data_IF_379757597370
#
_entry.id   IF_379757597370
#
_cell.length_a   1.000
_cell.length_b   1.000
_cell.length_c   1.000
_cell.angle_alpha   90.00
_cell.angle_beta   90.00
_cell.angle_gamma   90.00
#
_symmetry.space_group_name_H-M   'P 1'
#
loop_
_entity.id
_entity.type
_entity.pdbx_description
1 polymer ?
#
# COMPACT_ATOMS: atom_id res chain seq x y z
N UNK A 1 4.38 -25.33 -54.91
CA UNK A 1 5.45 -26.19 -53.80
C UNK A 1 6.31 -25.46 -53.15
N UNK A 2 7.03 -25.33 -51.61
CA UNK A 2 6.15 -26.50 -50.50
C UNK A 2 7.23 -25.04 -49.62
N UNK A 3 6.01 -25.22 -48.71
CA UNK A 3 5.72 -25.17 -47.33
C UNK A 3 7.21 -25.61 -46.58
N UNK A 4 8.27 -24.82 -45.85
CA UNK A 4 8.33 -25.16 -44.44
C UNK A 4 8.78 -23.95 -43.48
N UNK A 5 8.27 -23.65 -42.37
CA UNK A 5 7.97 -24.87 -41.40
C UNK A 5 8.97 -24.48 -40.08
N UNK A 6 7.50 -23.87 -39.20
CA UNK A 6 8.52 -24.00 -37.46
C UNK A 6 9.44 -23.19 -36.80
N UNK A 7 8.86 -22.88 -35.50
CA UNK A 7 9.63 -23.01 -34.39
C UNK A 7 10.68 -21.99 -34.04
N UNK A 8 10.08 -20.39 -33.54
CA UNK A 8 10.52 -19.22 -33.11
C UNK A 8 9.29 -18.43 -31.76
N UNK A 9 8.67 -19.00 -31.30
CA UNK A 9 7.74 -18.46 -30.38
C UNK A 9 7.47 -18.87 -29.45
N UNK A 10 7.75 -20.18 -28.90
CA UNK A 10 7.58 -20.71 -27.70
C UNK A 10 8.43 -20.46 -26.61
N UNK A 11 9.96 -19.87 -26.94
CA UNK A 11 11.39 -20.02 -26.51
C UNK A 11 10.90 -18.46 -25.11
N UNK A 12 10.07 -17.99 -25.07
CA UNK A 12 9.70 -16.50 -24.19
C UNK A 12 8.97 -17.17 -23.00
N UNK A 13 8.62 -18.16 -22.93
CA UNK A 13 7.17 -18.69 -21.50
C UNK A 13 8.21 -19.28 -20.63
N UNK A 14 9.34 -19.92 -21.01
CA UNK A 14 10.31 -20.56 -20.37
C UNK A 14 11.34 -19.86 -19.58
N UNK A 15 11.88 -18.89 -19.57
CA UNK A 15 12.96 -17.80 -19.25
C UNK A 15 12.27 -17.34 -18.27
N UNK A 16 11.27 -17.16 -17.40
CA UNK A 16 10.61 -16.52 -16.09
C UNK A 16 10.73 -17.31 -14.93
N UNK A 17 11.11 -18.29 -14.70
CA UNK A 17 11.67 -19.49 -13.82
C UNK A 17 12.62 -19.54 -12.92
N UNK A 18 13.55 -18.60 -13.84
CA UNK A 18 14.83 -18.75 -12.98
C UNK A 18 15.55 -17.28 -12.41
N UNK A 19 14.83 -16.34 -12.86
CA UNK A 19 15.07 -14.77 -11.95
C UNK A 19 14.98 -14.88 -10.35
N UNK A 20 15.61 -15.29 -9.65
CA UNK A 20 15.21 -14.94 -8.44
C UNK A 20 15.00 -13.65 -8.25
N UNK A 21 13.67 -13.60 -7.83
CA UNK A 21 12.93 -12.13 -7.13
C UNK A 21 13.90 -11.74 -6.09
N UNK A 22 14.36 -10.64 -6.22
CA UNK A 22 15.23 -10.03 -4.74
C UNK A 22 14.57 -10.27 -3.69
N UNK A 23 14.74 -11.03 -3.02
CA UNK A 23 14.01 -10.64 -1.66
C UNK A 23 14.48 -9.67 -0.76
N UNK A 24 14.42 -8.16 -1.63
CA UNK A 24 14.84 -6.99 -0.79
C UNK A 24 13.15 -6.25 0.19
N UNK A 25 12.75 -7.72 0.61
CA UNK A 25 11.37 -7.02 1.83
C UNK A 25 12.68 -6.14 2.55
N UNK A 26 12.74 -4.78 2.52
CA UNK A 26 12.66 -4.26 3.98
C UNK A 26 12.08 -4.53 4.90
N UNK A 27 12.13 -5.06 5.83
CA UNK A 27 11.83 -5.36 7.00
C UNK A 27 11.31 -3.71 7.59
N UNK A 28 10.37 -3.65 7.25
CA UNK A 28 9.59 -2.51 7.94
C UNK A 28 9.70 -2.60 9.79
N UNK A 29 10.50 -1.75 10.24
CA UNK A 29 11.00 -2.05 11.40
C UNK A 29 10.24 -1.39 11.75
N UNK A 30 8.84 -2.17 13.06
CA UNK A 30 7.91 -1.57 13.39
C UNK A 30 8.29 -1.11 14.84
N UNK A 31 8.62 -0.16 15.37
CA UNK A 31 8.48 -0.30 16.99
C UNK A 31 7.26 -0.50 17.38
N UNK A 32 7.18 -1.23 18.38
CA UNK A 32 5.54 -1.43 19.03
C UNK A 32 5.24 0.25 19.59
N UNK A 33 3.99 0.31 18.82
CA UNK A 33 3.36 1.69 19.21
C UNK A 33 2.65 1.36 20.34
N UNK A 34 3.02 1.66 21.93
CA UNK A 34 2.06 1.77 22.82
C UNK A 34 0.74 2.04 22.40
N UNK A 35 -0.43 1.91 22.87
CA UNK A 35 -1.78 2.24 22.63
C UNK A 35 -1.92 3.27 23.09
N UNK A 36 -2.38 4.34 22.27
CA UNK A 36 -2.19 5.82 22.75
C UNK A 36 -3.68 5.66 22.90
N UNK A 37 -4.11 6.67 24.14
CA UNK A 37 -5.87 6.76 24.74
C UNK A 37 -6.23 7.24 23.31
N UNK A 38 -7.71 7.22 22.94
CA UNK A 38 -8.50 7.85 22.39
C UNK A 38 -9.14 9.48 22.65
N UNK A 39 -9.37 10.23 21.30
CA UNK A 39 -9.72 11.17 21.89
C UNK A 39 -10.93 10.90 22.61
N UNK A 40 -12.05 11.81 23.64
CA UNK A 40 -12.88 11.92 23.92
C UNK A 40 -14.05 12.09 23.27
N UNK A 41 -15.10 12.12 22.88
CA UNK A 41 -16.22 12.09 22.12
C UNK A 41 -17.70 12.32 23.07
N UNK A 42 -18.84 13.33 21.90
CA UNK A 42 -20.18 13.39 23.24
C UNK A 42 -20.69 11.55 23.42
N UNK A 43 -21.71 12.21 24.11
CA UNK A 43 -22.50 11.30 24.39
C UNK A 43 -23.40 10.29 22.95
N UNK A 44 -23.39 9.65 22.85
CA UNK A 44 -24.02 8.81 21.47
C UNK A 44 -23.11 8.46 20.84
N UNK A 45 -21.67 8.57 20.69
CA UNK A 45 -20.66 8.26 19.64
C UNK A 45 -19.81 7.58 20.52
N UNK A 46 -18.99 6.70 19.29
CA UNK A 46 -17.97 5.84 19.93
C UNK A 46 -16.87 6.04 19.23
N UNK A 47 -15.65 6.18 19.34
CA UNK A 47 -14.55 5.47 18.16
C UNK A 47 -13.39 4.93 18.82
N UNK A 48 -12.74 3.79 17.60
CA UNK A 48 -12.36 3.18 17.57
C UNK A 48 -11.21 3.10 16.52
N UNK A 49 -10.19 2.02 16.74
CA UNK A 49 -8.89 2.49 15.98
C UNK A 49 -9.37 1.80 15.21
N UNK A 50 -9.05 1.22 13.71
CA UNK A 50 -9.59 0.99 12.62
C UNK A 50 -8.51 0.10 11.66
N UNK A 51 -7.19 1.05 11.77
CA UNK A 51 -6.28 1.02 10.86
C UNK A 51 -5.06 2.03 11.84
N UNK A 52 -3.42 1.22 11.42
CA UNK A 52 -2.48 1.28 12.11
C UNK A 52 -1.13 1.83 12.01
N UNK A 53 0.23 2.11 12.48
CA UNK A 53 1.30 1.07 12.02
C UNK A 53 1.63 0.04 12.32
N UNK A 54 2.42 -1.00 11.43
CA UNK A 54 2.60 -0.19 9.93
C UNK A 54 1.92 -0.07 8.91
N UNK A 55 0.70 -0.49 8.92
CA UNK A 55 -0.63 -0.78 7.73
C UNK A 55 -0.67 0.98 7.27
N UNK A 56 -0.62 2.13 8.44
CA UNK A 56 -0.82 3.60 7.93
C UNK A 56 -0.07 3.97 9.11
N UNK A 57 1.04 5.04 8.34
CA UNK A 57 1.72 5.97 9.07
C UNK A 57 1.71 7.18 8.93
N UNK A 58 1.56 7.98 8.06
CA UNK A 58 1.81 9.28 7.86
C UNK A 58 -0.12 9.65 6.91
N UNK A 59 -1.28 9.10 7.53
CA UNK A 59 -2.59 9.40 6.39
C UNK A 59 -2.21 11.44 6.58
N UNK A 60 -2.73 11.38 5.76
CA UNK A 60 -3.55 13.02 5.50
C UNK A 60 -5.04 13.37 4.76
N UNK A 61 -5.45 12.32 4.41
CA UNK A 61 -6.63 12.91 3.58
C UNK A 61 -6.93 10.87 3.13
N UNK A 62 -8.36 10.83 3.27
CA UNK A 62 -8.92 9.48 3.17
C UNK A 62 -10.86 9.28 2.67
N UNK A 63 -11.06 8.17 1.65
CA UNK A 63 -11.91 8.99 0.84
C UNK A 63 -12.82 7.13 0.72
N UNK A 64 -13.97 6.83 1.17
CA UNK A 64 -14.32 5.40 0.20
C UNK A 64 -14.73 5.47 -0.62
N UNK A 65 -14.43 4.19 -1.44
CA UNK A 65 -15.02 3.91 -2.31
C UNK A 65 -16.59 3.29 -2.82
N UNK A 66 -16.87 3.19 -3.98
CA UNK A 66 -18.35 2.51 -3.89
C UNK A 66 -18.04 1.06 -3.52
N UNK A 67 -17.42 0.40 -3.36
CA UNK A 67 -17.44 -1.17 -2.53
C UNK A 67 -16.63 -1.03 -1.51
N UNK A 68 -16.62 0.13 -0.53
CA UNK A 68 -15.93 0.21 1.11
C UNK A 68 -14.88 0.19 0.91
N UNK A 69 -13.80 -0.17 -0.08
CA UNK A 69 -12.39 0.15 -0.07
C UNK A 69 -12.17 1.66 0.30
N UNK A 70 -10.89 1.78 1.40
CA UNK A 70 -10.53 3.14 2.23
C UNK A 70 -9.06 3.43 1.38
N UNK A 71 -9.35 4.95 0.55
CA UNK A 71 -8.43 5.63 -0.02
C UNK A 71 -7.50 6.48 1.00
N UNK A 72 -5.86 6.40 0.92
CA UNK A 72 -5.37 7.01 1.59
C UNK A 72 -4.28 7.57 1.33
N UNK A 73 -4.66 9.29 0.80
CA UNK A 73 -3.30 10.19 0.44
C UNK A 73 -2.34 10.25 1.64
N UNK A 74 -1.02 9.93 1.55
CA UNK A 74 -0.20 9.44 2.60
C UNK A 74 1.49 10.18 2.30
N UNK A 75 2.21 10.79 2.90
CA UNK A 75 3.01 10.99 3.45
C UNK A 75 4.08 10.16 3.07
N UNK A 76 5.33 10.58 3.04
CA UNK A 76 6.18 9.53 2.95
C UNK A 76 6.82 10.01 4.21
N UNK A 77 6.77 10.78 4.79
CA UNK A 77 7.22 11.08 6.26
C UNK A 77 8.14 12.13 6.24
N UNK A 78 9.02 12.43 5.18
CA UNK A 78 9.88 13.32 4.47
C UNK A 78 9.39 14.66 4.73
N UNK A 79 9.92 15.85 5.36
CA UNK A 79 9.96 17.39 5.09
C UNK A 79 10.94 17.92 4.44
N UNK A 80 10.16 17.55 3.27
CA UNK A 80 11.62 17.97 1.79
C UNK A 80 10.88 19.84 1.69
N UNK A 81 11.58 20.56 1.03
CA UNK A 81 11.18 21.86 0.71
C UNK A 81 10.73 21.65 -0.54
N UNK A 82 9.84 22.32 -1.44
CA UNK A 82 9.25 22.54 -2.51
C UNK A 82 9.94 22.01 -3.40
N UNK A 83 11.18 22.11 -4.21
CA UNK A 83 12.07 21.82 -5.27
C UNK A 83 12.49 20.78 -5.46
N UNK A 84 12.76 19.96 -4.20
CA UNK A 84 12.75 18.31 -3.76
C UNK A 84 11.82 17.30 -4.32
N UNK A 85 10.49 17.86 -3.72
CA UNK A 85 9.46 17.77 -3.45
C UNK A 85 8.98 17.23 -4.96
N UNK A 86 8.52 18.38 -5.41
CA UNK A 86 8.38 18.34 -7.04
C UNK A 86 8.83 17.15 -8.09
N UNK A 87 10.43 17.15 -7.55
CA UNK A 87 11.56 15.95 -8.35
C UNK A 87 11.54 14.43 -7.94
N UNK A 88 11.52 14.54 -6.17
CA UNK A 88 11.18 13.12 -6.17
C UNK A 88 9.76 12.69 -5.67
N UNK A 89 8.87 12.99 -6.00
CA UNK A 89 7.15 13.05 -5.49
C UNK A 89 7.02 11.61 -4.60
N UNK A 90 7.75 11.85 -3.53
CA UNK A 90 7.93 10.93 -2.61
C UNK A 90 6.23 10.11 -2.36
N UNK A 91 5.38 11.45 -2.16
CA UNK A 91 4.25 10.45 -1.37
C UNK A 91 3.08 9.89 -2.18
N UNK A 92 2.12 9.17 -1.51
CA UNK A 92 1.84 8.09 -2.30
C UNK A 92 0.29 8.35 -1.99
N UNK A 93 -0.58 7.52 -2.91
CA UNK A 93 -2.13 6.84 -2.12
C UNK A 93 -1.86 5.04 -2.34
N UNK A 94 -2.55 5.11 -0.78
CA UNK A 94 -2.62 4.00 -0.04
C UNK A 94 -4.04 3.15 -0.39
N UNK A 95 -4.60 2.09 -1.04
CA UNK A 95 -5.88 1.20 -0.54
C UNK A 95 -5.51 0.20 0.21
N UNK A 96 -6.39 0.44 1.26
CA UNK A 96 -7.35 -0.76 2.64
C UNK A 96 -8.45 -0.89 2.01
N UNK A 97 -8.44 -2.45 2.28
CA UNK A 97 -10.19 -3.14 2.00
C UNK A 97 -9.92 -4.11 3.11
N UNK A 98 -11.01 -4.31 3.48
CA UNK A 98 -11.57 -5.10 4.75
C UNK A 98 -11.81 -6.27 3.56
N UNK A 99 -10.99 -7.67 4.34
CA UNK A 99 -11.71 -8.74 3.69
C UNK A 99 -12.24 -9.72 4.33
N UNK A 100 -12.66 -9.46 5.23
CA UNK A 100 -14.04 -10.13 6.19
C UNK A 100 -14.85 -9.59 6.80
N UNK A 101 -14.99 -8.32 6.58
CA UNK A 101 -16.59 -7.28 6.97
C UNK A 101 -16.37 -6.91 8.25
N UNK A 102 -15.06 -6.74 9.43
CA UNK A 102 -15.43 -6.30 10.44
C UNK A 102 -15.07 -4.69 10.75
N UNK A 103 -14.87 -4.16 9.73
CA UNK A 103 -14.95 -2.93 9.26
C UNK A 103 -13.30 -2.27 10.24
N UNK A 104 -12.37 -2.92 10.04
CA UNK A 104 -11.02 -2.85 10.30
C UNK A 104 -9.84 -3.43 8.94
N UNK A 105 -8.81 -2.70 9.05
CA UNK A 105 -7.94 -2.75 7.51
C UNK A 105 -7.04 -3.59 7.64
#
# INVERSE_FOLDING_TARGET
MLQTGCAGWWACLLALLLFPVPAGAEEVVTSPVAPQPLPRVPAGFTIERVAGSPLVQYPMMGGFDEQGRLYLAASAGKNLRAEPLQEELPNFVQRLEDTDGDGRF
#
